data_IF_443759601513
#
_entry.id   IF_443759601513
#
_cell.length_a   1.000
_cell.length_b   1.000
_cell.length_c   1.000
_cell.angle_alpha   90.00
_cell.angle_beta   90.00
_cell.angle_gamma   90.00
#
_symmetry.space_group_name_H-M   'P 1'
#
loop_
_entity.id
_entity.type
_entity.pdbx_description
1 polymer ?
#
# COMPACT_ATOMS: atom_id res chain seq x y z
N UNK A 1 2.39 9.60 25.07
CA UNK A 1 2.45 10.80 24.37
C UNK A 1 4.10 10.87 23.95
N UNK A 2 3.93 11.02 23.05
CA UNK A 2 5.56 11.87 22.08
C UNK A 2 5.55 13.21 21.66
N UNK A 3 6.83 13.50 22.21
CA UNK A 3 7.56 14.61 21.51
C UNK A 3 7.67 15.18 20.07
N UNK A 4 7.64 16.18 19.47
CA UNK A 4 8.22 16.04 18.25
C UNK A 4 9.55 16.15 17.94
N UNK A 5 10.11 16.72 19.13
CA UNK A 5 11.79 15.99 18.96
C UNK A 5 12.33 14.39 18.76
N UNK A 6 11.19 13.79 19.03
CA UNK A 6 11.28 11.66 18.67
C UNK A 6 10.74 11.71 17.74
N UNK A 7 10.25 12.37 16.73
CA UNK A 7 9.87 12.08 15.61
C UNK A 7 10.28 11.34 14.85
N UNK A 8 9.91 10.17 14.40
CA UNK A 8 10.59 9.45 13.38
C UNK A 8 9.78 8.99 12.09
N UNK A 9 10.52 9.02 11.12
CA UNK A 9 9.66 8.00 9.70
C UNK A 9 8.82 6.54 10.43
N UNK A 10 7.53 7.17 10.09
CA UNK A 10 6.64 6.00 10.22
C UNK A 10 5.64 5.71 11.49
N UNK A 11 6.19 7.29 12.82
CA UNK A 11 5.74 7.31 13.85
C UNK A 11 4.42 8.14 13.45
N UNK A 12 3.01 7.06 14.28
CA UNK A 12 2.01 7.87 14.44
C UNK A 12 1.68 8.37 15.43
N UNK A 13 0.67 9.79 15.35
CA UNK A 13 0.53 10.61 16.20
C UNK A 13 -1.32 10.97 16.37
N UNK A 14 -2.00 11.54 17.46
CA UNK A 14 -2.79 12.19 17.00
C UNK A 14 -2.56 14.15 17.08
N UNK A 15 -3.37 14.88 16.24
CA UNK A 15 -3.45 16.09 16.14
C UNK A 15 -4.84 16.96 15.60
N UNK A 16 -5.32 17.30 16.66
CA UNK A 16 -6.77 18.21 16.01
C UNK A 16 -7.76 17.04 15.39
N UNK A 17 -7.99 15.59 16.40
CA UNK A 17 -8.81 14.95 16.07
C UNK A 17 -8.44 13.79 14.69
N UNK A 18 -7.15 13.83 14.02
CA UNK A 18 -6.63 13.32 13.31
C UNK A 18 -5.67 12.34 13.53
N UNK A 19 -5.52 11.39 12.27
CA UNK A 19 -3.78 10.30 13.03
C UNK A 19 -3.38 10.88 11.93
N UNK A 20 -2.26 11.48 11.93
CA UNK A 20 -1.12 11.63 11.72
C UNK A 20 -0.08 10.79 11.16
N UNK A 21 0.51 10.59 10.36
CA UNK A 21 2.06 10.00 10.15
C UNK A 21 3.24 10.76 9.20
N UNK A 22 4.49 10.38 9.97
CA UNK A 22 5.67 10.79 9.31
C UNK A 22 6.16 10.52 8.67
N UNK A 23 5.88 11.47 7.47
CA UNK A 23 6.71 10.76 6.01
C UNK A 23 8.42 11.34 6.11
N UNK A 24 8.20 12.83 6.75
CA UNK A 24 9.57 12.99 6.36
C UNK A 24 9.80 14.14 7.91
N UNK A 25 10.79 13.85 8.40
CA UNK A 25 10.83 15.04 9.18
C UNK A 25 12.65 15.78 9.26
N UNK A 26 12.86 16.92 9.62
CA UNK A 26 14.21 17.35 9.68
C UNK A 26 13.99 18.40 11.55
N UNK A 27 15.12 18.46 11.86
CA UNK A 27 15.63 18.93 12.85
C UNK A 27 16.40 20.46 12.25
N UNK A 28 15.85 21.41 12.63
CA UNK A 28 16.50 22.59 12.11
C UNK A 28 16.77 23.38 13.74
N UNK A 29 18.10 24.18 12.95
CA UNK A 29 18.39 24.91 14.35
C UNK A 29 19.11 26.25 13.57
N UNK A 30 18.06 26.92 13.24
CA UNK A 30 18.33 28.41 12.99
C UNK A 30 19.91 29.10 13.57
N UNK A 31 20.62 30.19 12.79
CA UNK A 31 21.36 30.91 13.35
C UNK A 31 20.91 32.08 14.33
N UNK A 32 19.80 32.21 14.37
CA UNK A 32 18.94 33.19 14.72
C UNK A 32 17.56 32.41 15.12
N UNK A 33 17.24 32.32 16.20
CA UNK A 33 15.79 32.28 16.81
C UNK A 33 15.94 31.04 17.35
N UNK A 34 14.66 30.09 17.83
CA UNK A 34 14.65 28.88 18.17
C UNK A 34 14.90 27.66 17.50
N UNK A 35 15.00 26.64 17.77
CA UNK A 35 15.14 25.26 16.99
C UNK A 35 13.21 25.14 17.55
N UNK A 36 13.46 23.84 15.49
CA UNK A 36 12.70 23.79 15.25
C UNK A 36 12.45 22.02 14.66
N UNK A 37 11.45 21.72 14.67
CA UNK A 37 11.15 20.17 14.01
C UNK A 37 10.12 20.48 12.38
N UNK A 38 10.98 20.41 11.59
CA UNK A 38 9.67 20.56 10.07
C UNK A 38 9.31 18.86 9.79
N UNK A 39 8.26 19.14 9.75
CA UNK A 39 7.34 17.79 9.76
C UNK A 39 6.52 17.17 8.31
N UNK A 40 6.56 16.95 7.92
CA UNK A 40 5.79 16.80 6.22
C UNK A 40 5.38 15.00 6.88
N UNK A 41 3.78 15.44 7.18
CA UNK A 41 2.99 14.23 7.58
C UNK A 41 1.75 14.18 6.72
N UNK A 42 1.45 12.83 7.04
CA UNK A 42 0.48 12.04 6.12
C UNK A 42 -0.94 11.57 7.07
N UNK A 43 -2.26 12.17 6.61
CA UNK A 43 -3.55 11.97 7.43
C UNK A 43 -3.82 10.52 6.79
N UNK A 44 -3.13 9.69 7.63
CA UNK A 44 -3.95 8.12 7.73
C UNK A 44 -4.63 7.71 6.97
N UNK A 45 -6.33 8.33 7.55
CA UNK A 45 -7.30 7.90 6.93
C UNK A 45 -7.61 8.83 5.78
N UNK A 46 -7.24 10.04 5.41
CA UNK A 46 -7.83 11.19 4.56
C UNK A 46 -6.55 10.37 3.27
N UNK A 47 -5.72 10.45 3.58
CA UNK A 47 -4.71 10.37 2.74
C UNK A 47 -3.67 11.45 2.18
N UNK A 48 -4.62 12.78 2.76
CA UNK A 48 -3.58 13.94 2.69
C UNK A 48 -2.08 14.10 3.30
N UNK A 49 -1.65 15.12 2.31
CA UNK A 49 -0.02 15.19 2.88
C UNK A 49 -0.07 16.59 3.10
N UNK A 50 0.95 16.99 4.15
CA UNK A 50 1.17 18.54 4.80
C UNK A 50 2.06 18.64 5.62
N UNK A 51 2.82 19.68 5.56
CA UNK A 51 4.26 20.04 6.05
C UNK A 51 3.63 21.19 7.15
N UNK A 52 4.49 20.69 8.63
CA UNK A 52 4.09 21.47 9.39
C UNK A 52 5.82 21.50 10.39
N UNK A 53 5.79 22.73 10.62
CA UNK A 53 6.80 23.52 11.60
C UNK A 53 6.52 23.29 13.19
N UNK A 54 6.78 21.89 14.33
CA UNK A 54 6.71 22.29 15.49
C UNK A 54 7.94 22.47 16.50
N UNK A 55 6.95 23.08 17.40
CA UNK A 55 8.43 23.09 18.75
C UNK A 55 8.49 22.23 19.20
N UNK A 56 10.20 21.71 19.14
CA UNK A 56 10.47 20.46 19.45
C UNK A 56 9.93 19.84 21.00
N UNK A 57 9.82 20.22 22.25
CA UNK A 57 9.36 20.09 23.11
C UNK A 57 7.40 20.17 23.24
N UNK A 58 6.66 20.83 22.26
CA UNK A 58 5.43 20.02 21.46
C UNK A 58 5.17 18.59 21.73
N UNK A 59 4.31 18.31 22.61
CA UNK A 59 3.70 16.69 22.87
C UNK A 59 2.61 16.13 21.81
N UNK A 60 2.12 15.18 22.11
CA UNK A 60 0.73 15.06 21.13
C UNK A 60 0.77 13.20 21.11
N UNK A 61 -0.66 13.10 21.60
CA UNK A 61 -1.02 11.30 21.93
C UNK A 61 -0.68 10.52 21.08
N UNK A 62 -0.16 9.41 21.23
CA UNK A 62 0.97 8.25 20.27
C UNK A 62 -0.57 7.86 19.68
N UNK A 63 -0.67 7.96 18.50
CA UNK A 63 -1.73 7.03 17.66
C UNK A 63 -1.80 5.14 17.71
N UNK A 64 -2.34 4.28 17.96
CA UNK A 64 -2.00 2.67 17.85
C UNK A 64 -2.90 2.35 16.82
N UNK A 65 -2.44 1.72 15.28
CA UNK A 65 -3.02 1.57 14.24
C UNK A 65 -2.89 -0.05 14.41
N UNK A 66 -4.06 -0.47 14.34
CA UNK A 66 -4.38 -2.40 14.53
C UNK A 66 -3.89 -2.60 12.65
N UNK A 67 -3.25 -4.07 13.18
CA UNK A 67 -3.06 -4.52 12.12
C UNK A 67 -3.71 -5.92 12.13
N UNK A 68 -4.58 -6.12 11.28
CA UNK A 68 -5.55 -7.62 11.46
C UNK A 68 -4.81 -8.26 10.03
N UNK A 69 -4.52 -9.78 10.09
CA UNK A 69 -4.00 -10.46 8.53
C UNK A 69 -5.45 -11.42 8.59
N UNK A 70 -5.93 -10.90 7.40
CA UNK A 70 -7.22 -11.86 7.05
C UNK A 70 -7.10 -12.07 5.44
N UNK A 71 -8.03 -13.02 4.98
CA UNK A 71 -8.19 -13.65 3.68
C UNK A 71 -9.18 -12.86 3.09
N UNK A 72 -8.58 -12.48 1.82
CA UNK A 72 -9.73 -12.01 0.49
C UNK A 72 -10.86 -13.29 0.31
N UNK A 73 -12.41 -13.08 0.30
CA UNK A 73 -12.90 -13.87 0.00
C UNK A 73 -13.50 -13.32 -1.13
N UNK A 74 -14.01 -12.51 -1.73
CA UNK A 74 -15.22 -12.15 -2.21
C UNK A 74 -15.32 -10.79 -2.26
N UNK A 75 -15.12 -10.38 -3.39
CA UNK A 75 -16.33 -8.96 -3.70
C UNK A 75 -18.18 -8.92 -4.57
N UNK A 76 -19.32 -7.89 -4.04
CA UNK A 76 -20.16 -7.66 -5.01
C UNK A 76 -19.86 -6.49 -5.68
N UNK A 77 -19.10 -6.07 -6.33
CA UNK A 77 -18.58 -4.25 -6.59
C UNK A 77 -18.65 -3.41 -5.97
N UNK A 78 -19.11 -3.23 -4.46
CA UNK A 78 -18.81 -2.14 -3.39
C UNK A 78 -18.65 -2.86 -2.19
N UNK A 79 -18.66 -3.78 -1.60
CA UNK A 79 -18.12 -4.40 -0.35
C UNK A 79 -16.76 -5.69 -1.08
N UNK A 80 -16.24 -5.32 0.00
CA UNK A 80 -14.85 -6.42 -0.14
C UNK A 80 -15.19 -7.34 0.99
N UNK A 81 -15.48 -8.90 1.05
CA UNK A 81 -15.53 -9.91 2.44
C UNK A 81 -13.88 -10.21 2.30
N UNK A 82 -13.46 -10.23 3.54
CA UNK A 82 -12.40 -10.80 3.95
C UNK A 82 -12.89 -11.53 5.14
N UNK A 83 -12.00 -12.80 5.04
CA UNK A 83 -12.25 -14.06 6.07
C UNK A 83 -11.47 -13.71 7.17
N UNK A 84 -11.32 -13.81 8.49
CA UNK A 84 -10.79 -14.26 10.02
C UNK A 84 -10.48 -15.45 9.62
N UNK A 85 -9.00 -15.86 9.66
CA UNK A 85 -8.33 -17.15 9.83
C UNK A 85 -8.86 -18.09 11.04
N UNK A 86 -8.99 -17.81 11.85
CA UNK A 86 -9.33 -17.72 13.50
C UNK A 86 -11.02 -18.48 13.83
N UNK A 87 -11.33 -17.26 13.25
CA UNK A 87 -12.94 -17.28 13.49
C UNK A 87 -13.87 -18.23 12.15
N UNK A 88 -13.06 -17.35 11.16
CA UNK A 88 -13.91 -18.10 9.83
C UNK A 88 -15.12 -17.01 9.69
N UNK A 89 -15.15 -16.20 10.32
CA UNK A 89 -16.30 -14.98 9.68
C UNK A 89 -15.85 -14.20 8.81
N UNK A 90 -16.52 -14.41 8.29
CA UNK A 90 -16.75 -12.61 7.23
C UNK A 90 -16.71 -11.68 7.61
N UNK A 91 -16.03 -10.05 7.00
CA UNK A 91 -15.83 -9.17 7.60
C UNK A 91 -16.17 -8.51 6.06
N UNK A 92 -17.25 -7.67 5.98
CA UNK A 92 -17.39 -6.82 4.91
C UNK A 92 -16.53 -5.46 5.23
N UNK A 93 -16.13 -4.66 3.87
CA UNK A 93 -15.17 -3.77 4.39
C UNK A 93 -15.69 -2.82 2.72
N UNK A 94 -15.73 -1.72 2.82
CA UNK A 94 -15.97 -0.82 2.23
C UNK A 94 -14.88 -1.11 0.69
N UNK A 95 -15.43 -0.88 -0.38
CA UNK A 95 -13.97 -0.78 -1.93
C UNK A 95 -13.63 0.38 -1.85
N UNK A 96 -14.21 1.88 -0.98
CA UNK A 96 -13.75 3.02 -1.57
C UNK A 96 -12.04 3.07 -0.22
N UNK A 97 -11.79 2.14 0.96
CA UNK A 97 -10.90 2.14 1.31
C UNK A 97 -9.32 1.30 0.47
N UNK A 98 -9.86 0.39 -0.41
CA UNK A 98 -8.72 0.03 -1.44
C UNK A 98 -8.20 0.67 -2.10
N UNK A 99 -6.40 0.34 -2.42
CA UNK A 99 -5.88 1.14 -3.35
C UNK A 99 -5.65 0.69 -4.44
N UNK A 100 -4.79 0.47 -5.30
CA UNK A 100 -4.16 0.86 -6.53
C UNK A 100 -3.73 -1.17 -6.72
N UNK A 101 -3.10 -1.09 -5.49
CA UNK A 101 -2.13 -2.83 -5.39
C UNK A 101 -3.40 -3.61 -5.55
N UNK A 102 -4.76 -3.41 -4.71
CA UNK A 102 -5.50 -4.48 -4.88
C UNK A 102 -6.05 -5.26 -5.87
N UNK A 103 -5.93 -4.45 -7.54
CA UNK A 103 -6.15 -5.13 -8.54
C UNK A 103 -5.36 -6.27 -8.55
N UNK A 104 -4.08 -7.04 -7.55
CA UNK A 104 -3.66 -7.96 -7.99
C UNK A 104 -3.29 -9.40 -6.96
N UNK A 105 -4.72 -8.47 -6.05
CA UNK A 105 -5.40 -9.57 -5.77
C UNK A 105 -6.02 -10.42 -5.90
N UNK A 106 -6.30 -12.05 -5.42
CA UNK A 106 -6.99 -12.93 -5.79
C UNK A 106 -7.48 -13.61 -4.26
N UNK A 107 -8.54 -15.01 -4.47
CA UNK A 107 -9.26 -15.52 -3.13
C UNK A 107 -8.23 -16.07 -2.54
N UNK A 108 -7.96 -16.06 -1.50
CA UNK A 108 -7.28 -16.68 -0.48
C UNK A 108 -6.27 -15.61 -0.14
N UNK A 109 -5.96 -14.98 -0.76
CA UNK A 109 -4.93 -13.91 -0.65
C UNK A 109 -4.50 -13.44 0.64
N UNK A 110 -3.62 -13.66 1.65
CA UNK A 110 -3.71 -12.78 2.78
C UNK A 110 -3.05 -11.35 2.92
N UNK A 111 -4.48 -10.45 3.02
CA UNK A 111 -4.28 -8.97 3.30
C UNK A 111 -4.11 -8.78 4.72
N UNK A 112 -3.38 -7.46 4.95
CA UNK A 112 -3.81 -6.59 6.59
C UNK A 112 -4.38 -5.69 6.06
N UNK A 113 -5.46 -5.76 7.37
CA UNK A 113 -6.39 -4.66 7.25
C UNK A 113 -6.26 -3.90 8.26
N UNK A 114 -6.24 -2.61 8.36
CA UNK A 114 -5.50 -1.61 9.33
C UNK A 114 -6.68 -0.55 9.62
N UNK A 115 -6.76 -0.73 10.93
CA UNK A 115 -8.10 0.14 11.47
C UNK A 115 -7.30 0.64 13.02
N UNK A 116 -8.21 1.93 12.88
CA UNK A 116 -7.92 2.75 14.17
C UNK A 116 -9.17 2.99 15.19
N UNK A 117 -9.10 2.75 16.23
CA UNK A 117 -10.24 2.78 16.96
C UNK A 117 -11.33 1.91 16.17
N UNK A 118 -11.20 0.80 16.11
CA UNK A 118 -12.66 0.03 15.47
C UNK A 118 -13.07 0.48 13.58
N UNK A 119 -12.55 1.65 13.35
CA UNK A 119 -12.72 1.63 12.15
C UNK A 119 -11.52 1.80 11.15
N UNK A 120 -12.16 1.03 9.90
CA UNK A 120 -11.03 0.50 9.11
C UNK A 120 -10.79 1.24 8.17
N UNK A 121 -9.55 1.90 8.19
CA UNK A 121 -9.04 2.85 6.81
C UNK A 121 -8.55 2.48 5.65
N UNK A 122 -7.63 1.13 5.75
CA UNK A 122 -7.15 0.74 4.72
C UNK A 122 -6.73 -0.99 4.79
N UNK A 123 -6.76 -1.11 3.35
CA UNK A 123 -5.84 -2.49 3.59
C UNK A 123 -4.53 -2.54 2.76
N UNK A 124 -3.96 -3.60 3.47
CA UNK A 124 -2.39 -3.87 2.32
C UNK A 124 -2.81 -5.10 1.93
N UNK A 125 -2.14 -4.74 0.40
CA UNK A 125 -2.17 -6.32 -0.08
C UNK A 125 -0.72 -6.79 0.12
N UNK A 126 -0.85 -8.21 -0.53
CA UNK A 126 1.09 -8.78 0.00
C UNK A 126 1.71 -7.84 -1.03
N UNK A 127 2.85 -7.54 -0.59
CA UNK A 127 4.30 -7.21 -1.63
C UNK A 127 4.36 -7.09 -3.15
N UNK A 128 4.38 -9.04 -3.05
CA UNK A 128 4.29 -9.36 -4.16
C UNK A 128 3.28 -10.70 -4.43
N UNK A 129 2.65 -10.86 -6.12
CA UNK A 129 1.44 -11.21 -6.40
C UNK A 129 2.11 -12.40 -7.53
N UNK A 130 1.93 -13.70 -7.69
CA UNK A 130 2.15 -14.54 -8.06
C UNK A 130 1.07 -14.48 -9.26
N UNK A 131 0.84 -14.48 -10.77
CA UNK A 131 -0.25 -14.54 -11.05
C UNK A 131 0.12 -15.10 -12.92
N UNK A 132 -1.01 -15.40 -13.05
CA UNK A 132 -0.71 -15.95 -14.75
C UNK A 132 -1.26 -15.24 -15.87
N UNK A 133 -0.49 -14.88 -16.16
CA UNK A 133 -1.03 -13.97 -17.90
C UNK A 133 -1.63 -14.99 -18.56
N UNK A 134 -3.47 -13.99 -18.59
CA UNK A 134 -4.59 -14.60 -19.56
C UNK A 134 -4.53 -14.26 -20.33
N UNK A 135 -3.77 -13.07 -20.89
CA UNK A 135 -3.90 -12.82 -22.37
C UNK A 135 -2.71 -11.49 -22.56
N UNK A 136 -1.62 -11.94 -23.91
CA UNK A 136 -0.75 -10.71 -24.35
C UNK A 136 -0.47 -11.14 -25.88
N UNK A 137 -0.22 -9.94 -25.79
CA UNK A 137 -0.13 -10.31 -27.69
C UNK A 137 1.53 -11.10 -28.07
N UNK A 138 1.66 -11.65 -29.20
CA UNK A 138 3.14 -12.45 -29.33
C UNK A 138 4.00 -11.61 -29.44
N UNK A 139 5.12 -11.65 -28.91
CA UNK A 139 6.21 -10.30 -28.52
C UNK A 139 6.98 -10.49 -30.76
N UNK A 140 7.25 -9.51 -31.38
CA UNK A 140 7.91 -9.75 -32.90
C UNK A 140 9.31 -9.71 -32.45
N UNK A 141 10.54 -10.73 -32.76
CA UNK A 141 11.83 -10.53 -32.80
C UNK A 141 11.98 -9.73 -34.05
N UNK A 142 12.57 -8.47 -33.94
CA UNK A 142 13.16 -7.55 -34.84
C UNK A 142 12.84 -6.37 -34.15
N UNK A 143 12.64 -6.25 -32.95
CA UNK A 143 12.52 -4.86 -32.03
C UNK A 143 14.37 -5.15 -31.80
N UNK A 144 14.90 -4.33 -31.96
CA UNK A 144 16.54 -3.97 -31.59
C UNK A 144 16.51 -3.32 -30.57
N UNK A 145 15.23 -2.63 -29.61
CA UNK A 145 15.60 -1.79 -28.71
C UNK A 145 15.71 -2.67 -27.61
N UNK A 146 16.76 -2.64 -26.57
CA UNK A 146 16.84 -2.93 -25.49
C UNK A 146 16.16 -2.18 -24.66
N UNK A 147 15.24 -3.05 -22.79
CA UNK A 147 14.37 -2.84 -22.50
C UNK A 147 12.79 -2.25 -23.02
N UNK A 148 12.36 -3.24 -24.34
CA UNK A 148 10.91 -3.33 -24.93
C UNK A 148 10.10 -3.83 -24.24
N UNK A 149 8.94 -3.69 -23.69
CA UNK A 149 7.87 -4.28 -23.20
C UNK A 149 6.34 -4.09 -24.08
N UNK A 150 5.71 -5.23 -23.64
CA UNK A 150 4.32 -5.15 -23.89
C UNK A 150 3.53 -5.15 -22.89
N UNK A 151 2.13 -5.01 -23.09
CA UNK A 151 0.89 -5.20 -22.07
C UNK A 151 0.71 -6.37 -22.21
N UNK A 152 0.53 -7.46 -21.13
CA UNK A 152 -0.22 -8.43 -20.33
C UNK A 152 -1.34 -8.19 -19.70
N UNK A 153 -2.00 -8.99 -19.64
CA UNK A 153 -3.77 -9.09 -19.06
C UNK A 153 -3.80 -10.51 -17.82
N UNK A 154 -3.48 -10.06 -16.57
CA UNK A 154 -3.37 -11.33 -15.49
C UNK A 154 -4.31 -11.58 -14.92
N UNK A 155 -4.61 -12.63 -14.49
CA UNK A 155 -5.81 -13.85 -14.01
C UNK A 155 -6.92 -13.00 -13.29
N UNK A 156 -6.45 -11.66 -12.52
CA UNK A 156 -6.86 -11.02 -11.90
C UNK A 156 -7.65 -9.78 -12.58
N UNK A 157 -7.38 -9.82 -14.11
CA UNK A 157 -7.88 -8.49 -14.57
C UNK A 157 -7.26 -6.71 -15.02
N UNK A 158 -5.88 -7.40 -13.97
CA UNK A 158 -4.52 -6.37 -13.87
C UNK A 158 -3.89 -6.53 -15.12
N UNK A 159 -4.06 -5.12 -15.70
CA UNK A 159 -2.81 -5.22 -17.00
C UNK A 159 -1.56 -4.47 -16.43
N UNK A 160 0.22 -5.23 -16.92
CA UNK A 160 1.07 -5.49 -16.35
C UNK A 160 1.97 -5.14 -17.59
N UNK A 161 3.08 -4.29 -17.49
CA UNK A 161 4.06 -4.29 -18.71
C UNK A 161 5.30 -5.81 -18.63
N UNK A 162 5.36 -6.34 -19.16
CA UNK A 162 6.18 -7.29 -19.60
C UNK A 162 7.01 -7.54 -20.80
N UNK A 163 8.08 -8.18 -20.29
CA UNK A 163 9.14 -7.96 -21.51
C UNK A 163 8.46 -9.16 -22.58
N UNK A 164 8.94 -9.19 -23.74
CA UNK A 164 7.94 -9.65 -24.97
C UNK A 164 8.35 -10.85 -25.30
N UNK A 165 9.15 -11.70 -24.52
CA UNK A 165 9.37 -13.29 -24.43
C UNK A 165 7.75 -13.93 -23.12
N UNK A 166 7.46 -12.96 -22.67
CA UNK A 166 6.16 -13.80 -21.85
C UNK A 166 5.02 -13.57 -23.08
N UNK A 167 4.24 -15.76 -22.48
CA UNK A 167 3.32 -15.73 -23.18
C UNK A 167 1.68 -15.99 -22.13
N UNK A 168 0.88 -16.17 -23.30
CA UNK A 168 -0.52 -16.66 -21.97
C UNK A 168 -0.05 -17.75 -21.49
N UNK A 169 -0.59 -18.16 -20.44
CA UNK A 169 -0.45 -19.21 -19.71
C UNK A 169 1.30 -18.89 -18.73
N UNK A 170 2.09 -18.14 -18.83
CA UNK A 170 3.07 -17.81 -18.02
C UNK A 170 2.59 -17.73 -16.61
N UNK A 171 3.36 -17.78 -15.94
CA UNK A 171 3.07 -17.09 -14.64
C UNK A 171 4.09 -16.21 -13.95
N UNK A 172 3.89 -15.12 -13.64
CA UNK A 172 4.50 -14.00 -13.42
C UNK A 172 4.73 -13.74 -12.11
N UNK A 173 5.71 -12.77 -11.24
CA UNK A 173 5.76 -12.36 -10.14
C UNK A 173 5.65 -11.24 -10.61
N UNK A 174 5.20 -10.04 -9.97
CA UNK A 174 4.30 -8.51 -9.09
C UNK A 174 5.20 -8.07 -8.41
N UNK A 175 5.36 -6.78 -8.56
CA UNK A 175 5.14 -6.16 -7.00
C UNK A 175 4.30 -5.30 -7.01
N UNK A 176 3.09 -5.68 -6.24
CA UNK A 176 1.84 -4.77 -5.91
C UNK A 176 1.74 -3.45 -5.90
N UNK A 177 3.21 -2.99 -5.40
CA UNK A 177 3.29 -1.59 -4.76
C UNK A 177 3.60 -0.65 -5.89
N UNK A 178 3.78 -1.30 -6.82
CA UNK A 178 4.63 0.02 -7.95
C UNK A 178 3.81 -0.83 -9.82
N UNK A 179 3.30 -2.01 -9.43
CA UNK A 179 2.84 -2.65 -10.72
C UNK A 179 3.58 -3.28 -11.62
N UNK A 180 4.53 -3.50 -11.04
CA UNK A 180 5.92 -4.03 -12.08
C UNK A 180 6.28 -5.46 -12.30
N UNK A 181 6.29 -5.88 -13.55
CA UNK A 181 6.88 -6.85 -13.35
C UNK A 181 8.60 -7.82 -12.88
N UNK A 182 8.76 -8.39 -12.16
CA UNK A 182 10.17 -8.23 -11.51
C UNK A 182 10.21 -10.18 -11.84
N UNK A 183 9.75 -10.79 -12.32
CA UNK A 183 10.59 -12.32 -13.28
C UNK A 183 9.29 -13.48 -13.29
N UNK A 184 9.12 -14.53 -14.23
CA UNK A 184 8.87 -15.89 -13.84
C UNK A 184 8.36 -16.34 -12.54
N UNK A 185 7.56 -16.34 -12.46
CA UNK A 185 7.53 -16.84 -11.12
C UNK A 185 8.16 -18.38 -10.62
N UNK A 186 8.70 -18.90 -9.59
CA UNK A 186 9.28 -20.24 -9.98
C UNK A 186 8.38 -21.03 -8.67
N UNK A 187 7.01 -20.97 -8.81
CA UNK A 187 6.63 -21.77 -7.92
C UNK A 187 5.86 -23.18 -8.96
#
# INVERSE_FOLDING_TARGET
>A
MISASEFRNGVTFEMDGKVMQVVEFQHVKPGKGAAFVRVKMKNVITGGVTETSFNPTAKYPTAYIERKKMEYSYNDGNLYYFMDPETYELEPIDGSVMDDSFKFVKENDTCVIMSYKGNVFGVEAPNFADLVVTKTEPGFAGNTATNVTKPATVETGAEVKVPLFINEGDKIQIDTRTGEYLGRSKA
#
